data_IF_553632504865
#
_entry.id   IF_553632504865
#
_cell.length_a   1.000
_cell.length_b   1.000
_cell.length_c   1.000
_cell.angle_alpha   90.00
_cell.angle_beta   90.00
_cell.angle_gamma   90.00
#
_symmetry.space_group_name_H-M   'P 1'
#
loop_
_entity.id
_entity.type
_entity.pdbx_description
1 polymer ?
#
# COMPACT_ATOMS: atom_id res chain seq x y z
N UNK A 1 29.92 -17.73 -0.84
CA UNK A 1 30.46 -16.42 0.13
C UNK A 1 30.19 -15.20 -0.15
N UNK A 2 28.93 -14.77 -0.65
CA UNK A 2 28.86 -13.61 -0.24
C UNK A 2 27.32 -12.66 0.39
N UNK A 3 26.69 -13.68 1.21
CA UNK A 3 25.46 -13.33 2.24
C UNK A 3 25.37 -13.04 3.24
N UNK A 4 26.99 -12.72 3.93
CA UNK A 4 26.76 -12.23 4.93
C UNK A 4 27.16 -10.50 5.35
N UNK A 5 27.48 -10.14 3.92
CA UNK A 5 28.00 -8.89 4.03
C UNK A 5 26.72 -7.72 4.02
N UNK A 6 25.56 -8.10 3.14
CA UNK A 6 24.82 -7.66 2.95
C UNK A 6 23.34 -7.54 4.10
N UNK A 7 23.59 -8.78 5.39
CA UNK A 7 22.98 -8.64 6.57
C UNK A 7 23.41 -7.58 7.02
N UNK A 8 24.73 -7.09 7.26
CA UNK A 8 25.41 -6.15 8.25
C UNK A 8 25.05 -5.08 7.79
N UNK A 9 25.23 -4.60 6.44
CA UNK A 9 25.08 -3.01 6.14
C UNK A 9 22.89 -2.65 6.13
N UNK A 10 22.16 -3.65 5.69
CA UNK A 10 21.19 -3.15 6.09
C UNK A 10 20.69 -3.12 7.86
N UNK A 11 22.07 -3.78 8.82
CA UNK A 11 21.97 -3.44 10.21
C UNK A 11 22.26 -2.38 10.80
N UNK A 12 23.53 -1.93 10.04
CA UNK A 12 23.75 -0.12 10.41
C UNK A 12 22.80 0.92 9.88
N UNK A 13 22.17 0.31 8.34
CA UNK A 13 20.74 1.80 8.66
C UNK A 13 19.70 1.87 9.50
N UNK A 14 19.41 0.80 10.13
CA UNK A 14 18.34 1.22 11.75
C UNK A 14 19.19 1.78 12.68
N UNK A 15 20.01 2.26 13.00
CA UNK A 15 20.79 3.24 14.35
C UNK A 15 20.20 4.33 14.45
N UNK A 16 19.54 4.79 15.56
CA UNK A 16 18.85 5.80 16.00
C UNK A 16 19.57 6.68 16.40
N UNK A 17 20.83 7.16 16.15
CA UNK A 17 21.80 8.02 16.03
C UNK A 17 22.50 8.38 14.84
N UNK A 18 22.41 7.58 13.79
CA UNK A 18 22.87 7.51 12.29
C UNK A 18 21.31 8.47 11.35
N UNK A 19 20.21 8.12 11.75
CA UNK A 19 18.91 8.87 11.72
C UNK A 19 19.23 10.10 12.16
N UNK A 20 19.58 10.96 13.47
CA UNK A 20 19.68 11.78 13.82
C UNK A 20 20.79 12.59 13.64
N UNK A 21 21.74 11.89 13.19
CA UNK A 21 22.85 12.45 12.48
C UNK A 21 22.38 13.35 10.84
N UNK A 22 22.02 12.58 10.34
CA UNK A 22 21.50 12.64 8.60
C UNK A 22 20.75 13.73 8.77
N UNK A 23 19.78 13.74 9.95
CA UNK A 23 18.65 14.81 10.08
C UNK A 23 19.46 16.47 10.23
N UNK A 24 20.27 16.26 11.81
CA UNK A 24 21.02 17.35 11.42
C UNK A 24 21.78 17.91 10.71
N UNK A 25 22.18 17.13 10.10
CA UNK A 25 23.18 17.52 8.53
C UNK A 25 22.41 17.97 7.64
N UNK A 26 20.86 17.72 7.26
CA UNK A 26 20.00 18.23 6.22
C UNK A 26 19.45 19.33 6.71
N UNK A 27 18.95 19.78 7.82
CA UNK A 27 18.48 20.78 8.89
C UNK A 27 20.07 22.01 8.51
N UNK A 28 20.98 21.75 8.90
CA UNK A 28 22.02 22.74 8.55
C UNK A 28 22.33 22.85 7.38
N UNK A 29 21.93 22.27 6.29
CA UNK A 29 22.21 22.18 4.82
C UNK A 29 21.10 22.89 3.75
N UNK A 30 20.18 22.85 4.62
CA UNK A 30 18.71 24.25 4.49
C UNK A 30 18.85 25.19 4.66
N UNK A 31 19.29 25.89 6.35
CA UNK A 31 19.27 26.84 7.01
C UNK A 31 20.58 27.35 6.33
N UNK A 32 21.64 26.95 6.21
CA UNK A 32 22.74 27.15 5.10
C UNK A 32 21.77 28.02 3.86
N UNK A 33 21.48 27.52 3.16
CA UNK A 33 20.10 27.77 1.97
C UNK A 33 19.52 28.98 2.44
N UNK A 34 18.71 29.23 3.46
CA UNK A 34 18.26 30.34 4.01
C UNK A 34 18.81 31.28 4.23
N UNK A 35 20.13 31.26 4.27
CA UNK A 35 20.52 32.69 4.37
C UNK A 35 20.75 33.06 3.06
N UNK A 36 21.23 32.14 2.17
CA UNK A 36 21.84 33.10 0.79
C UNK A 36 20.39 33.03 -0.61
N UNK A 37 19.10 33.30 0.29
CA UNK A 37 18.19 32.87 -0.78
C UNK A 37 17.03 34.27 -0.54
N UNK A 38 17.11 35.18 0.34
CA UNK A 38 16.72 36.36 0.97
C UNK A 38 15.04 36.15 1.40
N UNK A 39 14.88 37.46 1.55
CA UNK A 39 13.50 37.70 1.98
C UNK A 39 12.54 37.27 1.53
N UNK A 40 12.22 36.60 0.03
CA UNK A 40 10.93 35.67 0.33
C UNK A 40 10.97 34.24 0.24
N UNK A 41 12.16 33.51 1.37
CA UNK A 41 11.97 31.92 1.98
C UNK A 41 11.03 31.61 2.40
N UNK A 42 10.68 32.26 3.07
CA UNK A 42 8.99 31.95 4.11
C UNK A 42 7.95 31.94 3.23
N UNK A 43 7.55 32.70 2.19
CA UNK A 43 6.68 32.49 1.17
C UNK A 43 6.88 31.36 0.44
N UNK A 44 7.95 31.30 -0.07
CA UNK A 44 8.16 30.41 -1.58
C UNK A 44 7.84 29.45 -0.11
N UNK A 45 8.35 28.98 0.06
CA UNK A 45 8.37 27.69 1.62
C UNK A 45 6.93 27.16 1.88
N UNK A 46 6.10 27.88 2.03
CA UNK A 46 4.61 28.06 2.45
C UNK A 46 4.09 27.86 1.13
N UNK A 47 4.22 28.49 -0.07
CA UNK A 47 3.96 27.70 -1.74
C UNK A 47 4.19 26.24 -1.41
N UNK A 48 5.50 25.93 -1.67
CA UNK A 48 5.90 24.74 -1.83
C UNK A 48 4.98 23.45 -1.17
N UNK A 49 5.34 23.97 0.53
CA UNK A 49 4.29 23.38 1.49
C UNK A 49 2.68 22.91 1.10
N UNK A 50 2.01 24.18 0.81
CA UNK A 50 0.57 23.93 0.12
C UNK A 50 0.73 23.00 -0.97
N UNK A 51 1.25 23.19 -2.16
CA UNK A 51 1.52 22.17 -3.15
C UNK A 51 1.70 21.01 -3.11
N UNK A 52 2.74 20.51 -2.05
CA UNK A 52 3.15 19.27 -1.61
C UNK A 52 1.82 18.96 -0.78
N UNK A 53 1.59 19.16 0.32
CA UNK A 53 0.14 18.54 0.95
C UNK A 53 -1.00 18.78 0.11
N UNK A 54 -1.44 19.38 -0.37
CA UNK A 54 -2.12 18.93 -1.71
C UNK A 54 -1.95 17.68 -2.48
N UNK A 55 -0.82 17.53 -2.83
CA UNK A 55 -0.35 16.55 -3.30
C UNK A 55 -0.78 15.23 -2.88
N UNK A 56 -0.12 15.78 -1.33
CA UNK A 56 -0.42 14.28 -0.92
C UNK A 56 -1.42 13.76 -0.85
N UNK A 57 -2.94 14.63 -0.72
CA UNK A 57 -3.78 14.53 -0.05
C UNK A 57 -4.69 13.59 -1.90
N UNK A 58 -4.14 14.30 -2.57
CA UNK A 58 -4.78 13.75 -4.14
C UNK A 58 -4.07 12.04 -4.14
N UNK A 59 -3.20 12.04 -3.42
CA UNK A 59 -2.30 10.28 -3.92
C UNK A 59 -3.45 9.44 -2.62
N UNK A 60 -3.95 10.05 -1.47
CA UNK A 60 -4.59 9.76 -0.56
C UNK A 60 -6.08 9.06 -1.23
N UNK A 61 -6.68 9.89 -2.06
CA UNK A 61 -7.30 9.91 -2.40
C UNK A 61 -7.28 8.99 -3.53
N UNK A 62 -6.84 8.66 -4.66
CA UNK A 62 -6.15 7.80 -5.47
C UNK A 62 -5.97 6.11 -5.24
N UNK A 63 -5.73 6.18 -3.53
CA UNK A 63 -5.39 4.91 -2.94
C UNK A 63 -7.29 4.46 -2.95
N UNK A 64 -7.76 5.45 -2.72
CA UNK A 64 -9.23 4.81 -2.23
C UNK A 64 -9.81 4.54 -3.63
N UNK A 65 -9.79 5.28 -4.70
CA UNK A 65 -10.06 4.84 -5.96
C UNK A 65 -9.57 3.64 -6.38
N UNK A 66 -8.37 3.36 -6.14
CA UNK A 66 -7.57 2.25 -6.85
C UNK A 66 -8.17 0.76 -5.90
N UNK A 67 -8.57 0.87 -4.50
CA UNK A 67 -9.17 -0.16 -3.77
C UNK A 67 -10.82 -0.44 -4.17
N UNK A 68 -11.36 0.77 -4.60
CA UNK A 68 -12.96 0.55 -5.19
C UNK A 68 -12.60 -0.43 -6.77
N UNK A 69 -11.67 -0.12 -7.60
CA UNK A 69 -11.54 -0.98 -8.65
C UNK A 69 -11.60 -2.20 -8.53
N UNK A 70 -10.85 -2.64 -7.34
CA UNK A 70 -10.15 -3.90 -7.34
C UNK A 70 -11.60 -4.86 -6.79
N UNK A 71 -11.77 -4.06 -5.56
CA UNK A 71 -13.17 -4.54 -5.24
C UNK A 71 -14.15 -5.18 -6.46
N UNK A 72 -14.83 -4.11 -7.65
CA UNK A 72 -15.75 -4.18 -8.00
C UNK A 72 -14.79 -4.89 -9.35
N UNK A 73 -13.91 -5.28 -9.73
CA UNK A 73 -13.10 -5.98 -10.92
C UNK A 73 -13.49 -7.15 -9.94
N UNK A 74 -13.22 -7.54 -8.91
CA UNK A 74 -13.13 -8.87 -8.38
C UNK A 74 -14.71 -9.53 -7.82
N UNK A 75 -15.48 -8.60 -7.51
CA UNK A 75 -17.04 -8.99 -7.55
C UNK A 75 -17.73 -9.27 -9.02
N UNK A 76 -17.03 -8.55 -9.62
CA UNK A 76 -17.49 -8.78 -11.49
C UNK A 76 -16.97 -10.03 -12.07
N UNK A 77 -15.51 -10.68 -11.62
CA UNK A 77 -15.16 -11.97 -11.93
C UNK A 77 -15.86 -13.13 -11.21
N UNK A 78 -16.29 -12.86 -9.85
CA UNK A 78 -17.18 -14.18 -9.11
C UNK A 78 -18.30 -13.82 -9.43
N UNK A 79 -19.40 -12.76 -9.82
CA UNK A 79 -20.03 -13.23 -10.45
C UNK A 79 -19.93 -13.88 -11.46
N UNK A 80 -19.51 -13.48 -12.87
CA UNK A 80 -19.08 -14.91 -13.63
C UNK A 80 -18.73 -15.66 -13.74
N UNK A 81 -17.78 -16.59 -12.29
CA UNK A 81 -17.85 -17.66 -11.75
C UNK A 81 -19.81 -18.70 -11.27
N UNK A 82 -20.05 -17.88 -10.81
CA UNK A 82 -21.41 -17.70 -10.06
C UNK A 82 -22.40 -18.61 -11.76
N UNK A 83 -22.10 -17.73 -12.73
CA UNK A 83 -22.93 -17.66 -14.00
C UNK A 83 -22.35 -19.03 -14.63
N UNK A 84 -21.28 -19.26 -14.90
CA UNK A 84 -20.64 -20.30 -15.71
C UNK A 84 -20.88 -21.68 -14.72
N UNK A 85 -20.93 -21.76 -13.27
CA UNK A 85 -21.15 -23.08 -12.76
C UNK A 85 -22.55 -23.91 -12.82
N UNK A 86 -23.90 -22.57 -13.23
CA UNK A 86 -25.25 -23.45 -13.57
C UNK A 86 -25.25 -23.12 -15.47
N UNK A 87 -24.77 -23.00 -16.06
CA UNK A 87 -24.90 -22.78 -17.31
C UNK A 87 -23.43 -23.28 -18.34
N UNK A 88 -23.78 -24.65 -18.76
CA UNK A 88 -22.74 -25.45 -19.74
C UNK A 88 -23.07 -24.32 -20.95
N UNK A 89 -22.45 -23.02 -21.41
CA UNK A 89 -22.67 -22.49 -22.34
C UNK A 89 -21.50 -22.49 -23.80
N UNK A 90 -20.23 -23.02 -22.85
CA UNK A 90 -19.38 -23.31 -24.25
C UNK A 90 -19.01 -24.58 -24.46
N UNK A 91 -18.49 -25.11 -25.52
CA UNK A 91 -17.87 -26.02 -25.67
C UNK A 91 -16.39 -26.40 -25.11
N UNK A 92 -16.28 -25.77 -24.37
CA UNK A 92 -14.66 -25.31 -23.62
C UNK A 92 -14.98 -26.11 -22.46
N UNK A 93 -14.05 -27.07 -22.02
CA UNK A 93 -13.86 -27.58 -20.61
C UNK A 93 -14.37 -26.49 -19.24
N UNK A 94 -15.49 -26.97 -18.89
CA UNK A 94 -16.09 -25.70 -17.59
C UNK A 94 -14.83 -25.52 -16.64
N UNK A 95 -14.32 -26.83 -16.22
CA UNK A 95 -13.24 -26.89 -15.13
C UNK A 95 -11.89 -25.98 -15.91
N UNK A 96 -11.72 -25.86 -16.80
CA UNK A 96 -10.19 -24.87 -17.63
C UNK A 96 -10.32 -23.87 -17.37
N UNK A 97 -11.61 -23.55 -17.88
CA UNK A 97 -12.19 -21.73 -17.18
C UNK A 97 -12.21 -21.84 -15.50
N UNK A 98 -12.67 -22.42 -14.76
CA UNK A 98 -12.99 -22.26 -13.65
C UNK A 98 -11.37 -21.89 -13.34
N UNK A 99 -10.67 -22.88 -13.50
CA UNK A 99 -9.03 -22.78 -13.27
C UNK A 99 -8.14 -21.50 -13.42
N UNK A 100 -9.04 -20.54 -14.82
CA UNK A 100 -8.33 -20.10 -15.50
C UNK A 100 -9.06 -18.56 -14.65
N UNK A 101 -10.49 -18.45 -14.32
CA UNK A 101 -10.50 -17.47 -13.61
C UNK A 101 -10.50 -17.38 -12.00
N UNK A 102 -9.90 -18.59 -11.38
CA UNK A 102 -9.45 -18.40 -10.02
C UNK A 102 -8.31 -18.24 -9.76
N UNK A 103 -7.22 -18.62 -10.93
CA UNK A 103 -5.86 -17.80 -11.06
C UNK A 103 -5.62 -16.30 -11.31
N UNK A 104 -6.80 -15.97 -12.58
CA UNK A 104 -6.78 -14.40 -12.65
C UNK A 104 -7.63 -13.94 -11.37
N UNK A 105 -8.25 -14.47 -10.73
CA UNK A 105 -8.72 -13.71 -9.08
C UNK A 105 -7.91 -13.44 -8.38
N UNK A 106 -6.96 -14.55 -8.12
CA UNK A 106 -5.75 -14.75 -7.33
C UNK A 106 -4.48 -14.09 -7.67
N UNK A 107 -4.13 -13.88 -8.42
CA UNK A 107 -3.52 -12.94 -9.26
C UNK A 107 -3.42 -11.16 -8.93
N UNK A 108 -4.85 -11.27 -9.30
CA UNK A 108 -5.44 -9.64 -8.87
C UNK A 108 -5.45 -9.27 -7.18
N UNK A 109 -5.68 -9.86 -6.24
CA UNK A 109 -5.02 -10.11 -5.36
C UNK A 109 -3.90 -9.65 -4.86
N UNK A 110 -3.34 -10.35 -5.33
CA UNK A 110 -2.06 -10.55 -4.67
C UNK A 110 -0.95 -9.07 -5.48
N UNK A 111 -1.39 -8.56 -6.66
CA UNK A 111 -1.36 -7.33 -7.13
C UNK A 111 -2.18 -6.04 -6.42
N UNK A 112 -3.25 -6.33 -5.45
CA UNK A 112 -4.10 -5.48 -5.08
C UNK A 112 -3.07 -5.13 -3.46
N UNK A 113 -2.65 -6.33 -2.94
CA UNK A 113 -1.67 -6.00 -1.60
C UNK A 113 -0.30 -5.57 -2.19
N UNK A 114 0.19 -5.94 -3.37
CA UNK A 114 1.82 -4.90 -3.46
C UNK A 114 1.19 -3.28 -3.48
N UNK A 115 0.05 -3.03 -4.47
CA UNK A 115 -0.08 -2.12 -4.30
C UNK A 115 -1.00 -1.08 -3.21
N UNK A 116 -1.31 -1.75 -1.99
CA UNK A 116 -1.44 -1.37 -0.55
C UNK A 116 -0.24 -1.13 0.13
N UNK A 117 0.25 -2.13 0.18
CA UNK A 117 1.86 -1.96 0.27
C UNK A 117 2.63 -0.63 -0.14
N UNK A 118 2.73 -0.78 -1.44
CA UNK A 118 3.59 0.66 -2.20
C UNK A 118 2.80 1.82 -1.93
N UNK A 119 1.26 2.54 -1.68
CA UNK A 119 1.04 3.07 -1.15
C UNK A 119 0.87 4.20 0.27
N UNK A 120 1.17 2.74 1.22
CA UNK A 120 1.42 2.80 2.47
C UNK A 120 3.45 3.76 2.76
N UNK A 121 3.31 3.07 2.04
CA UNK A 121 5.22 3.54 2.16
C UNK A 121 5.94 4.98 1.25
N UNK A 122 4.71 5.28 0.38
CA UNK A 122 5.16 6.49 -0.29
C UNK A 122 4.24 7.17 0.37
N UNK A 123 3.41 7.31 1.18
CA UNK A 123 2.55 8.34 2.19
C UNK A 123 3.64 8.09 3.20
N UNK A 124 4.22 7.19 3.50
CA UNK A 124 5.12 7.63 4.94
C UNK A 124 6.28 8.29 5.13
N UNK A 125 6.86 8.19 3.63
CA UNK A 125 7.97 9.32 3.30
C UNK A 125 7.18 10.53 2.78
N UNK A 126 6.29 10.51 1.95
CA UNK A 126 5.49 12.15 1.74
C UNK A 126 5.35 12.74 3.38
N UNK A 127 4.95 12.28 4.12
CA UNK A 127 4.91 12.83 5.35
C UNK A 127 5.76 12.92 6.24
N UNK A 128 7.15 12.10 6.32
CA UNK A 128 8.40 12.57 6.36
C UNK A 128 8.68 13.52 6.13
N UNK A 129 8.94 14.31 4.86
CA UNK A 129 9.08 15.62 4.08
C UNK A 129 8.25 16.58 4.45
N UNK A 130 6.74 16.53 4.67
CA UNK A 130 6.05 17.54 5.02
C UNK A 130 6.44 17.77 6.70
N UNK A 131 6.82 16.92 7.56
CA UNK A 131 7.39 17.24 8.94
C UNK A 131 8.76 17.81 8.78
N UNK A 132 9.44 17.79 7.61
CA UNK A 132 10.55 18.41 7.80
C UNK A 132 10.43 19.73 7.46
N UNK A 133 9.83 20.21 6.25
CA UNK A 133 9.22 20.96 6.12
C UNK A 133 8.48 22.48 7.43
N UNK A 134 7.52 21.31 8.03
CA UNK A 134 7.29 22.27 8.94
C UNK A 134 8.01 22.71 10.25
N UNK A 135 9.62 21.95 10.14
CA UNK A 135 10.22 22.81 11.49
C UNK A 135 10.84 24.17 11.10
N UNK A 136 10.70 24.37 9.98
CA UNK A 136 11.30 25.69 9.48
C UNK A 136 9.70 26.76 9.06
N UNK A 137 8.41 26.35 9.42
CA UNK A 137 7.26 27.24 9.59
C UNK A 137 6.56 27.52 10.99
N UNK A 138 6.24 28.12 10.50
CA UNK A 138 5.67 29.21 12.13
C UNK A 138 4.84 28.14 13.13
N UNK A 139 4.51 27.23 12.58
CA UNK A 139 3.53 26.08 12.90
C UNK A 139 3.21 24.80 12.69
N UNK A 140 3.84 23.83 13.12
CA UNK A 140 4.13 22.54 12.66
C UNK A 140 2.43 21.57 12.36
N UNK A 141 1.62 21.73 12.24
CA UNK A 141 0.26 21.16 12.03
C UNK A 141 -0.04 19.64 12.08
N UNK A 142 1.03 18.81 11.33
CA UNK A 142 1.20 17.83 11.31
C UNK A 142 1.95 16.84 12.14
N UNK A 143 2.85 17.21 12.62
CA UNK A 143 3.21 16.89 14.26
C UNK A 143 2.64 17.03 15.37
N UNK A 144 2.14 18.51 15.41
CA UNK A 144 1.51 18.30 16.38
C UNK A 144 -0.19 17.33 16.37
N UNK A 145 -0.64 17.22 15.25
CA UNK A 145 -1.94 16.39 14.95
C UNK A 145 -1.28 14.93 15.32
N UNK A 146 0.12 14.49 14.52
CA UNK A 146 0.67 12.75 15.09
C UNK A 146 1.04 12.98 16.62
N UNK A 147 1.27 14.31 17.27
CA UNK A 147 1.48 14.08 18.61
C UNK A 147 0.11 13.92 19.80
N UNK A 148 -0.86 14.19 19.43
CA UNK A 148 -2.16 14.28 19.49
C UNK A 148 -2.97 12.76 19.38
N UNK A 149 -2.51 12.27 18.45
CA UNK A 149 -2.89 11.24 18.59
C UNK A 149 -2.34 10.18 19.17
N UNK A 150 -1.06 10.24 19.43
CA UNK A 150 0.06 9.46 20.27
C UNK A 150 -0.71 9.36 21.65
N UNK A 151 -0.95 10.67 22.36
CA UNK A 151 -1.22 10.65 23.22
C UNK A 151 -2.94 9.68 23.67
N UNK A 152 -3.64 9.94 22.65
CA UNK A 152 -4.91 9.81 22.73
C UNK A 152 -4.75 7.58 21.86
N UNK A 153 -4.19 7.02 22.89
CA UNK A 153 -4.00 5.33 22.52
C UNK A 153 -5.22 5.02 22.01
N UNK A 154 -6.76 5.22 22.05
CA UNK A 154 -7.73 4.87 21.75
C UNK A 154 -8.19 5.46 20.39
N UNK A 155 -7.78 6.73 20.19
CA UNK A 155 -7.74 7.08 18.59
C UNK A 155 -6.65 6.62 17.61
N UNK A 156 -5.49 6.46 18.31
CA UNK A 156 -4.60 6.01 17.78
C UNK A 156 -4.29 3.88 16.97
N UNK A 157 -4.86 3.65 17.69
CA UNK A 157 -5.54 1.92 17.87
C UNK A 157 -6.64 1.89 17.04
N UNK A 158 -7.52 2.82 16.72
CA UNK A 158 -8.46 2.51 15.65
C UNK A 158 -8.53 3.01 14.42
N UNK A 159 -7.00 4.29 14.30
CA UNK A 159 -6.71 4.58 12.77
C UNK A 159 -5.66 3.12 12.35
N UNK A 160 -5.00 2.73 13.29
CA UNK A 160 -4.05 1.61 13.28
C UNK A 160 -5.00 0.69 12.59
N UNK A 161 -6.24 0.45 13.37
CA UNK A 161 -7.16 -0.70 12.74
C UNK A 161 -8.12 -0.23 11.71
N UNK A 162 -8.27 0.65 10.96
CA UNK A 162 -8.78 1.07 9.96
C UNK A 162 -7.72 0.87 8.71
N UNK A 163 -6.45 1.24 8.85
CA UNK A 163 -5.22 0.41 8.05
C UNK A 163 -5.27 -1.27 8.13
N UNK A 164 -5.57 -1.65 8.97
CA UNK A 164 -5.13 -2.71 9.04
C UNK A 164 -6.45 -3.66 8.44
N UNK A 165 -7.65 -3.08 8.56
CA UNK A 165 -8.80 -3.79 7.56
C UNK A 165 -8.56 -3.74 6.42
N UNK A 166 -8.41 -2.90 5.83
CA UNK A 166 -7.88 -2.42 4.50
C UNK A 166 -6.85 -3.38 3.72
N UNK A 167 -5.82 -4.06 4.78
CA UNK A 167 -4.80 -5.20 4.18
C UNK A 167 -5.27 -6.50 4.59
N UNK A 168 -6.38 -6.35 5.36
CA UNK A 168 -7.11 -8.11 5.15
C UNK A 168 -8.25 -8.32 4.34
N UNK A 169 -9.06 -6.88 3.12
CA UNK A 169 -9.92 -7.23 2.72
C UNK A 169 -9.31 -8.12 1.30
N UNK A 170 -8.27 -7.92 0.55
CA UNK A 170 -7.44 -8.67 -0.78
C UNK A 170 -7.09 -10.06 0.49
N UNK A 171 -7.41 -10.46 1.47
CA UNK A 171 -6.73 -11.59 2.12
C UNK A 171 -8.61 -12.72 2.11
N UNK A 172 -9.44 -11.80 2.45
CA UNK A 172 -10.56 -12.31 2.62
C UNK A 172 -11.17 -12.74 1.18
N UNK A 173 -11.05 -12.08 0.24
CA UNK A 173 -11.67 -11.93 -1.02
C UNK A 173 -10.26 -13.10 -1.47
N UNK A 174 -9.25 -13.12 -1.32
CA UNK A 174 -8.81 -14.45 -1.90
C UNK A 174 -9.59 -15.95 -1.80
N UNK A 175 -9.98 -15.83 -0.66
CA UNK A 175 -10.39 -17.40 0.23
C UNK A 175 -11.46 -18.28 -1.04
N UNK A 176 -12.40 -17.55 -1.61
CA UNK A 176 -13.11 -18.23 -2.67
C UNK A 176 -12.54 -18.47 -3.91
N UNK A 177 -11.76 -17.80 -4.44
CA UNK A 177 -10.42 -17.98 -5.80
C UNK A 177 -9.57 -19.18 -5.40
N UNK A 178 -9.18 -19.42 -4.05
CA UNK A 178 -8.28 -20.44 -3.56
C UNK A 178 -9.45 -21.80 -3.51
N UNK A 179 -10.50 -21.47 -2.97
CA UNK A 179 -11.14 -22.92 -2.55
C UNK A 179 -11.48 -23.54 -4.46
N UNK A 180 -11.61 -21.81 -5.21
CA UNK A 180 -12.58 -22.89 -6.69
C UNK A 180 -11.42 -23.27 -7.13
N UNK A 181 -10.11 -22.93 -7.05
CA UNK A 181 -8.43 -23.31 -7.95
C UNK A 181 -8.38 -24.55 -6.80
N UNK A 182 -8.71 -25.37 -5.95
CA UNK A 182 -8.32 -26.31 -5.43
C UNK A 182 -9.16 -27.36 -5.55
N UNK A 183 -10.72 -27.01 -5.96
CA UNK A 183 -11.75 -27.69 -6.78
C UNK A 183 -11.84 -27.95 -7.93
N UNK A 184 -11.01 -27.17 -8.71
CA UNK A 184 -11.06 -27.56 -10.11
C UNK A 184 -10.03 -28.49 -10.32
N UNK A 185 -8.55 -28.19 -9.61
CA UNK A 185 -7.43 -28.98 -9.64
C UNK A 185 -7.87 -30.25 -9.09
N UNK A 186 -8.50 -31.03 -8.47
CA UNK A 186 -9.13 -32.24 -7.55
C UNK A 186 -10.03 -32.71 -9.10
N UNK A 187 -10.88 -32.27 -9.27
CA UNK A 187 -11.36 -32.57 -10.42
C UNK A 187 -10.69 -32.87 -11.85
N UNK A 188 -9.82 -31.65 -11.76
CA UNK A 188 -9.36 -32.52 -13.21
C UNK A 188 -8.76 -33.79 -13.00
N UNK A 189 -7.68 -33.70 -11.85
CA UNK A 189 -7.17 -34.70 -11.64
C UNK A 189 -7.59 -35.95 -11.39
N UNK A 190 -8.96 -36.32 -10.81
CA UNK A 190 -9.87 -37.41 -11.03
C UNK A 190 -10.17 -37.39 -12.35
N UNK A 191 -10.87 -36.62 -13.20
CA UNK A 191 -11.02 -37.26 -14.22
C UNK A 191 -10.16 -37.39 -15.29
N UNK A 192 -8.87 -37.14 -15.50
CA UNK A 192 -7.48 -37.28 -15.90
C UNK A 192 -7.48 -39.07 -15.48
N UNK A 193 -7.33 -39.24 -14.26
CA UNK A 193 -6.99 -40.85 -13.52
C UNK A 193 -8.30 -41.73 -14.01
N UNK A 194 -9.59 -41.19 -14.04
CA UNK A 194 -10.64 -42.51 -15.20
C UNK A 194 -10.32 -42.77 -15.66
N UNK A 195 -10.14 -41.33 -17.08
CA UNK A 195 -9.80 -42.02 -18.48
C UNK A 195 -8.77 -42.55 -18.75
N UNK A 196 -7.93 -42.85 -17.68
CA UNK A 196 -6.32 -43.53 -17.85
C UNK A 196 -6.88 -45.08 -17.49
#
# INVERSE_FOLDING_TARGET
MNTSNNLQCSKQQNNPENNEKEQLLQHAAIDSRKDGYGENFQDHLLEEYKIYVEMMDRTSARRVQTNTFYLTLLSAILALVTTFIDKAFFPINQLFLLSLLAILGLSLCFVWMVNINSYKELNSLKFKVINEMEKHLPYPCYMREWEILKEDTKKHRKHRRLTQVEKYVPFILAIPYFLLFFYSTIKIFTKYFTNV
#
